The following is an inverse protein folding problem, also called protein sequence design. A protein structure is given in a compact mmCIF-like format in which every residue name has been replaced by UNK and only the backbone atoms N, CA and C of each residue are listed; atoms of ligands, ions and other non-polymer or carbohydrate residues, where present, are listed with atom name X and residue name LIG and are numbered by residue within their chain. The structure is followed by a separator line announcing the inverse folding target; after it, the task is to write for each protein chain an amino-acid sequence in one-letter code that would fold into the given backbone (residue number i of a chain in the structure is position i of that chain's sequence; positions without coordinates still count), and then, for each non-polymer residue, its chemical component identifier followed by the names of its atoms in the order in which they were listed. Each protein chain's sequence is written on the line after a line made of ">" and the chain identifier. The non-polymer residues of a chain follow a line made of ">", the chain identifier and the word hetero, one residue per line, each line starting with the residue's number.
data_IF_732430048599
#
_entry.id   IF_732430048599
#
_cell.length_a   1.000
_cell.length_b   1.000
_cell.length_c   1.000
_cell.angle_alpha   90.00
_cell.angle_beta   90.00
_cell.angle_gamma   90.00
#
_symmetry.space_group_name_H-M   'P 1'
#
loop_
_entity.id
_entity.type
_entity.pdbx_description
1 polymer ?
#
# COMPACT_ATOMS: atom_id res chain seq x y z
N UNK A 1 -0.27 3.80 -24.88
CA UNK A 1 -0.39 4.09 -24.08
C UNK A 1 -0.09 3.26 -22.96
N UNK A 2 0.60 3.93 -22.24
CA UNK A 2 1.12 3.38 -21.04
C UNK A 2 0.42 2.76 -20.38
N UNK A 3 0.21 1.43 -19.74
CA UNK A 3 -0.83 0.62 -19.27
C UNK A 3 -0.84 1.42 -17.88
N UNK A 4 -2.38 1.31 -17.98
CA UNK A 4 -2.64 2.01 -16.56
C UNK A 4 -2.04 0.96 -15.22
N UNK A 5 -1.39 1.36 -14.57
CA UNK A 5 -0.64 1.28 -13.01
C UNK A 5 -2.10 0.75 -11.99
N UNK A 6 -1.76 -0.97 -12.03
CA UNK A 6 -3.38 -1.91 -11.47
C UNK A 6 -3.72 -1.21 -9.99
N UNK A 7 -2.50 -0.85 -9.18
CA UNK A 7 -2.99 -0.97 -7.93
C UNK A 7 -2.79 0.42 -7.78
N UNK A 8 -2.79 1.33 -8.71
CA UNK A 8 -3.08 2.98 -8.40
C UNK A 8 -4.30 3.52 -7.93
N UNK A 9 -5.32 2.56 -8.05
CA UNK A 9 -6.77 2.90 -7.34
C UNK A 9 -6.40 2.46 -5.79
N UNK A 10 -5.91 1.82 -5.20
CA UNK A 10 -5.75 1.24 -3.86
C UNK A 10 -5.08 2.58 -3.41
N UNK A 11 -3.70 2.78 -3.98
CA UNK A 11 -2.55 3.96 -3.21
C UNK A 11 -3.36 5.36 -3.17
N UNK A 12 -4.56 5.64 -4.47
CA UNK A 12 -5.02 6.75 -4.25
C UNK A 12 -6.48 6.44 -3.06
N UNK A 13 -7.01 5.60 -2.53
CA UNK A 13 -7.69 5.62 -1.66
C UNK A 13 -7.01 5.48 0.04
N UNK A 14 -5.55 5.21 -0.20
CA UNK A 14 -4.81 5.24 1.18
C UNK A 14 -4.73 7.04 1.21
N UNK A 15 -4.56 7.45 0.39
CA UNK A 15 -4.41 8.75 0.49
C UNK A 15 -5.32 9.78 0.71
N UNK A 16 -6.70 9.30 0.48
CA UNK A 16 -8.23 9.56 0.69
C UNK A 16 -8.42 9.43 2.34
N UNK A 17 -8.32 8.04 2.77
CA UNK A 17 -8.38 7.56 4.24
C UNK A 17 -7.69 8.46 4.96
N UNK A 18 -6.22 8.60 4.79
CA UNK A 18 -5.21 9.06 5.62
C UNK A 18 -5.77 10.51 5.38
N UNK A 19 -6.01 11.34 4.70
CA UNK A 19 -6.58 12.99 4.60
C UNK A 19 -8.26 12.70 6.02
N UNK A 20 -8.80 12.14 5.55
CA UNK A 20 -10.29 11.88 6.23
C UNK A 20 -9.58 11.38 7.48
N UNK A 21 -8.88 10.62 7.86
CA UNK A 21 -8.26 10.26 9.69
C UNK A 21 -7.14 11.60 10.10
N UNK A 22 -6.79 12.32 9.63
CA UNK A 22 -6.11 12.64 10.18
C UNK A 22 -4.35 12.26 10.32
N UNK A 23 -4.29 11.37 8.88
CA UNK A 23 -3.12 10.33 8.92
C UNK A 23 -2.85 9.79 9.97
N UNK A 24 -3.98 8.98 10.44
CA UNK A 24 -3.75 8.48 11.53
C UNK A 24 -3.86 6.89 10.51
N UNK A 25 -2.78 6.46 10.27
CA UNK A 25 -2.90 4.94 9.85
C UNK A 25 -3.27 3.44 10.12
N UNK A 26 -3.66 3.82 11.15
CA UNK A 26 -4.15 2.82 11.83
C UNK A 26 -5.90 2.61 11.96
N UNK A 27 -6.21 3.73 11.56
CA UNK A 27 -7.56 3.61 11.06
C UNK A 27 -7.95 3.15 9.36
N UNK A 28 -6.81 3.34 8.63
CA UNK A 28 -6.67 2.91 6.74
C UNK A 28 -6.18 1.43 6.94
N UNK A 29 -5.66 0.78 8.12
CA UNK A 29 -5.20 -0.34 8.19
C UNK A 29 -5.89 -1.58 6.78
N UNK A 30 -6.99 -1.37 7.15
CA UNK A 30 -8.16 -2.34 5.78
C UNK A 30 -7.52 -1.64 4.63
N UNK A 31 -7.69 -0.51 4.06
CA UNK A 31 -7.23 0.23 2.50
C UNK A 31 -5.68 -0.40 1.95
N UNK A 32 -4.26 -0.26 3.40
CA UNK A 32 -3.48 -0.83 2.89
C UNK A 32 -3.23 -2.02 2.71
N UNK A 33 -4.08 -3.15 3.46
CA UNK A 33 -4.40 -4.27 3.59
C UNK A 33 -4.49 -4.87 1.67
N UNK A 34 -5.93 -4.28 1.05
CA UNK A 34 -6.23 -4.00 -0.20
C UNK A 34 -4.73 -3.94 -0.99
N UNK A 35 -4.32 -3.07 -0.58
CA UNK A 35 -2.96 -2.53 -1.79
C UNK A 35 -1.73 -3.47 -1.95
N UNK A 36 -2.10 -4.10 -0.13
CA UNK A 36 -0.40 -5.64 -0.45
C UNK A 36 -1.51 -6.49 -1.36
N UNK A 37 -2.73 -6.74 -0.86
CA UNK A 37 -3.08 -7.88 -1.50
C UNK A 37 -2.90 -7.41 -3.45
N UNK A 38 -3.40 -6.13 -3.80
CA UNK A 38 -3.08 -5.97 -5.02
C UNK A 38 -1.52 -6.07 -5.82
N UNK A 39 -0.77 -5.68 -5.09
CA UNK A 39 0.72 -5.72 -4.96
C UNK A 39 1.30 -7.48 -4.59
N UNK A 40 0.68 -8.37 -4.37
CA UNK A 40 0.74 -9.46 -3.94
C UNK A 40 0.26 -10.61 -5.94
N UNK A 41 -0.90 -9.95 -6.66
CA UNK A 41 -1.87 -10.48 -7.67
C UNK A 41 -0.79 -10.28 -9.23
N UNK A 42 0.00 -9.35 -8.81
CA UNK A 42 1.15 -8.91 -10.14
C UNK A 42 2.51 -9.44 -9.54
N UNK A 43 3.32 -9.69 -10.91
CA UNK A 43 4.91 -9.73 -10.79
C UNK A 43 5.65 -8.15 -10.43
N UNK A 44 6.56 -8.36 -9.91
CA UNK A 44 7.35 -6.91 -9.17
C UNK A 44 7.87 -6.19 -10.62
N UNK A 45 7.50 -5.08 -10.82
CA UNK A 45 7.43 -4.00 -12.05
C UNK A 45 6.30 -3.37 -12.70
N UNK A 46 5.33 -4.41 -12.59
CA UNK A 46 3.87 -4.31 -13.10
C UNK A 46 3.30 -2.64 -12.80
N UNK A 47 3.03 -2.84 -11.34
CA UNK A 47 2.87 -1.64 -10.75
C UNK A 47 4.42 -0.68 -9.96
N UNK A 48 3.93 0.66 -10.27
CA UNK A 48 5.01 1.27 -9.70
C UNK A 48 4.60 1.81 -8.37
N UNK A 49 3.34 1.71 -8.09
CA UNK A 49 2.09 2.30 -6.83
C UNK A 49 2.77 0.95 -5.44
N UNK A 50 3.44 -0.23 -6.15
CA UNK A 50 3.47 -1.84 -5.34
C UNK A 50 5.28 -1.28 -5.16
N UNK A 51 6.20 -0.20 -5.33
CA UNK A 51 7.61 -0.02 -5.65
C UNK A 51 7.33 0.15 -3.84
N UNK A 52 6.88 0.72 -2.98
CA UNK A 52 6.85 1.37 -1.69
C UNK A 52 6.27 0.27 -0.42
N UNK A 53 5.50 -0.53 -1.38
CA UNK A 53 4.79 -1.61 -0.15
C UNK A 53 5.25 -2.69 0.37
N UNK A 54 6.70 -3.17 -0.85
CA UNK A 54 7.68 -4.46 -0.75
C UNK A 54 8.76 -4.37 0.74
N UNK A 55 8.70 -2.94 1.04
CA UNK A 55 9.57 -2.53 2.50
C UNK A 55 8.91 -2.92 3.60
N UNK A 56 7.67 -2.50 3.59
CA UNK A 56 6.84 -2.40 4.86
C UNK A 56 6.66 -4.44 5.31
N UNK A 57 6.64 -5.35 4.73
CA UNK A 57 6.82 -6.64 5.08
C UNK A 57 8.10 -7.25 5.66
N UNK A 58 8.84 -6.28 5.50
CA UNK A 58 10.28 -7.04 6.06
C UNK A 58 10.71 -6.08 7.15
N UNK A 59 9.87 -4.73 7.69
CA UNK A 59 10.02 -3.65 8.50
C UNK A 59 9.10 -4.08 9.67
N UNK A 60 7.68 -4.23 9.62
CA UNK A 60 6.91 -4.77 10.70
C UNK A 60 7.23 -5.74 11.47
N UNK A 61 8.04 -6.56 11.22
CA UNK A 61 8.74 -7.88 12.17
C UNK A 61 10.07 -7.39 12.75
N UNK A 62 10.12 -5.96 13.10
CA UNK A 62 11.36 -5.08 13.62
C UNK A 62 10.78 -4.17 14.62
N UNK A 63 9.63 -3.59 14.37
CA UNK A 63 9.34 -2.84 15.28
C UNK A 63 8.30 -3.29 16.69
N UNK A 64 7.92 -4.67 16.56
CA UNK A 64 7.31 -5.32 18.08
C UNK A 64 8.44 -5.62 18.79
N UNK A 65 10.07 -5.28 18.57
CA UNK A 65 10.80 -5.67 20.09
C UNK A 65 11.56 -4.52 19.75
N UNK A 66 11.28 -3.51 20.58
CA UNK A 66 12.03 -2.95 22.11
C UNK A 66 11.39 -1.97 23.24
#
# INVERSE_FOLDING_TARGET
>A
MAAKDPCKKYACEIQKCLQANNYLESKCEAVFQEMRRCCAQYPKGISLSCSGFKVEEKEKQVSDSN
#
